data_IF_903872715035
#
_entry.id   IF_903872715035
#
_cell.length_a   1.000
_cell.length_b   1.000
_cell.length_c   1.000
_cell.angle_alpha   90.00
_cell.angle_beta   90.00
_cell.angle_gamma   90.00
#
_symmetry.space_group_name_H-M   'P 1'
#
loop_
_entity.id
_entity.type
_entity.pdbx_description
1 polymer ?
#
# COMPACT_ATOMS: atom_id res chain seq x y z
N UNK A 1 -1.49 -0.44 -30.76
CA UNK A 1 -1.74 -1.79 -29.87
C UNK A 1 -0.62 -1.24 -28.24
N UNK A 2 -1.53 -0.41 -27.60
CA UNK A 2 -1.22 -0.33 -26.01
C UNK A 2 -2.27 0.47 -25.52
N UNK A 3 -3.15 -0.43 -24.37
CA UNK A 3 -3.60 -0.53 -23.28
C UNK A 3 -3.94 -1.07 -22.47
N UNK A 4 -3.39 -2.60 -22.24
CA UNK A 4 -3.41 -3.86 -21.76
C UNK A 4 -2.40 -3.81 -20.55
N UNK A 5 -1.26 -3.48 -20.16
CA UNK A 5 0.01 -3.25 -19.58
C UNK A 5 -0.25 -2.88 -17.96
N UNK A 6 -0.56 -1.50 -18.04
CA UNK A 6 -0.53 -0.90 -17.08
C UNK A 6 -2.12 -1.18 -15.97
N UNK A 7 -3.22 -2.05 -16.59
CA UNK A 7 -4.08 -3.02 -15.20
C UNK A 7 -3.16 -3.61 -14.64
N UNK A 8 -2.40 -4.77 -15.45
CA UNK A 8 -2.03 -5.57 -14.70
C UNK A 8 -0.42 -5.54 -13.76
N UNK A 9 0.46 -4.39 -13.88
CA UNK A 9 1.13 -4.12 -12.75
C UNK A 9 0.66 -3.61 -11.65
N UNK A 10 -0.57 -2.67 -11.77
CA UNK A 10 -1.49 -2.25 -10.50
C UNK A 10 -1.97 -3.41 -9.56
N UNK A 11 -2.35 -4.35 -10.74
CA UNK A 11 -3.00 -5.84 -10.36
C UNK A 11 -2.05 -6.32 -9.23
N UNK A 12 -0.85 -6.64 -9.93
CA UNK A 12 0.31 -7.43 -9.40
C UNK A 12 0.80 -7.09 -8.23
N UNK A 13 1.01 -5.70 -8.03
CA UNK A 13 1.38 -4.50 -6.99
C UNK A 13 0.37 -5.03 -5.96
N UNK A 14 -1.18 -4.20 -6.30
CA UNK A 14 -2.19 -4.98 -5.16
C UNK A 14 -2.75 -6.44 -4.86
N UNK A 15 -2.42 -7.27 -5.40
CA UNK A 15 -2.63 -8.71 -5.40
C UNK A 15 -1.92 -8.77 -4.07
N UNK A 16 -0.24 -8.48 -4.13
CA UNK A 16 0.39 -8.65 -3.14
C UNK A 16 0.10 -7.92 -1.90
N UNK A 17 -0.03 -6.75 -2.32
CA UNK A 17 -0.42 -5.65 -0.87
C UNK A 17 -1.64 -6.32 0.16
N UNK A 18 -2.77 -7.28 -0.73
CA UNK A 18 -4.16 -7.12 0.24
C UNK A 18 -4.32 -8.74 0.55
N UNK A 19 -3.15 -9.62 0.15
CA UNK A 19 -3.28 -10.49 0.10
C UNK A 19 -2.39 -11.26 0.64
N UNK A 20 -2.30 -11.87 2.33
CA UNK A 20 -1.48 -12.91 2.93
C UNK A 20 -0.08 -13.51 1.61
N UNK A 21 0.71 -13.73 1.90
CA UNK A 21 1.68 -14.63 0.62
C UNK A 21 1.55 -16.14 1.00
N UNK A 22 0.25 -16.93 2.10
CA UNK A 22 0.02 -17.63 2.54
C UNK A 22 -0.83 -18.34 1.22
N UNK A 23 -1.77 -17.01 0.66
CA UNK A 23 -2.51 -17.58 0.06
C UNK A 23 -1.87 -18.17 -1.65
N UNK A 24 -0.72 -17.76 -2.15
CA UNK A 24 0.04 -17.69 -3.38
C UNK A 24 0.98 -18.49 -3.37
N UNK A 25 1.05 -20.00 -3.69
CA UNK A 25 2.43 -20.69 -3.90
C UNK A 25 2.94 -19.93 -5.01
N UNK A 26 3.91 -18.97 -5.25
CA UNK A 26 5.17 -18.97 -5.82
C UNK A 26 6.11 -20.55 -5.61
N UNK A 27 6.24 -21.09 -6.71
CA UNK A 27 7.07 -22.07 -6.89
C UNK A 27 8.81 -21.37 -7.06
N UNK A 28 9.36 -21.81 -5.48
CA UNK A 28 10.57 -21.28 -5.56
C UNK A 28 11.27 -22.27 -6.52
N UNK A 29 11.96 -21.42 -7.21
CA UNK A 29 13.18 -22.11 -8.43
C UNK A 29 14.93 -20.94 -6.91
N UNK A 30 15.10 -21.64 -6.55
CA UNK A 30 15.85 -21.52 -5.77
C UNK A 30 17.38 -21.42 -6.99
N UNK A 31 17.06 -20.24 -7.28
CA UNK A 31 18.85 -19.79 -7.45
C UNK A 31 19.15 -18.14 -6.78
N UNK A 32 18.87 -18.14 -5.41
CA UNK A 32 19.89 -17.41 -4.82
C UNK A 32 21.46 -17.07 -4.87
N UNK A 33 21.65 -16.31 -5.23
CA UNK A 33 22.62 -15.52 -5.44
C UNK A 33 23.14 -14.87 -6.77
N UNK A 34 24.01 -13.90 -6.93
CA UNK A 34 24.93 -13.55 -7.84
C UNK A 34 23.91 -13.46 -9.55
N UNK A 35 22.49 -12.64 -9.41
CA UNK A 35 21.73 -11.87 -10.37
C UNK A 35 20.94 -10.56 -9.51
N UNK A 36 21.57 -9.88 -8.47
CA UNK A 36 21.45 -8.44 -8.66
C UNK A 36 21.72 -7.76 -9.42
N UNK A 37 21.35 -8.20 -11.27
CA UNK A 37 21.28 -7.32 -11.93
C UNK A 37 21.60 -5.96 -11.99
N UNK A 38 22.34 -4.69 -12.70
CA UNK A 38 22.32 -3.44 -11.98
C UNK A 38 21.17 -2.89 -12.52
N UNK A 39 20.01 -2.64 -11.80
CA UNK A 39 18.70 -2.46 -12.42
C UNK A 39 18.80 -1.06 -12.65
N UNK A 40 18.90 -0.30 -14.10
CA UNK A 40 19.83 1.29 -13.56
C UNK A 40 18.74 2.22 -13.17
N UNK A 41 18.22 2.13 -11.93
CA UNK A 41 17.67 3.23 -11.55
C UNK A 41 17.72 2.73 -9.81
N UNK A 42 17.56 3.49 -8.58
CA UNK A 42 17.53 3.56 -7.21
C UNK A 42 15.99 3.62 -7.07
N UNK A 43 15.52 3.06 -5.96
CA UNK A 43 14.54 2.48 -5.40
C UNK A 43 14.10 3.24 -4.03
N UNK A 44 12.98 4.23 -4.01
CA UNK A 44 12.58 5.12 -2.26
C UNK A 44 11.07 4.32 -2.23
N UNK A 45 11.11 3.44 -1.55
CA UNK A 45 9.73 3.39 -0.57
C UNK A 45 8.83 4.35 0.17
N UNK A 46 8.15 5.13 -0.08
CA UNK A 46 7.49 5.87 0.65
C UNK A 46 6.94 5.32 1.79
N UNK A 47 6.52 4.87 2.56
CA UNK A 47 5.69 4.27 3.08
C UNK A 47 6.66 3.23 3.77
N UNK A 48 5.85 3.66 5.94
CA UNK A 48 6.15 2.55 6.49
C UNK A 48 5.93 1.30 6.96
N UNK A 49 4.78 0.53 5.88
CA UNK A 49 4.08 -0.72 5.84
C UNK A 49 4.74 -1.57 5.52
N UNK A 50 4.86 -2.37 6.62
CA UNK A 50 5.59 -3.84 6.68
C UNK A 50 5.14 -4.82 5.62
N UNK A 51 3.53 -5.05 4.82
CA UNK A 51 3.36 -5.07 3.57
C UNK A 51 4.09 -4.84 2.71
N UNK A 52 3.80 -3.89 2.77
CA UNK A 52 4.77 -2.88 1.50
C UNK A 52 6.34 -3.74 1.02
N UNK A 53 7.22 -3.27 2.39
CA UNK A 53 7.92 -3.37 2.24
C UNK A 53 8.90 -5.28 2.32
N UNK A 54 7.85 -6.22 2.67
CA UNK A 54 7.81 -7.24 2.45
C UNK A 54 7.53 -7.76 1.01
N UNK A 55 6.86 -7.02 0.23
CA UNK A 55 6.75 -7.36 -1.28
C UNK A 55 7.35 -6.95 -1.92
N UNK A 56 8.29 -5.81 -1.80
CA UNK A 56 9.17 -5.31 -3.02
C UNK A 56 10.48 -6.24 -2.49
N UNK A 57 10.81 -6.40 -1.11
CA UNK A 57 11.62 -7.55 -0.88
C UNK A 57 11.65 -8.80 -1.71
N UNK A 58 10.48 -9.44 -1.70
CA UNK A 58 10.10 -10.46 -2.33
C UNK A 58 10.15 -10.20 -3.38
N UNK A 59 9.89 -9.30 -4.12
CA UNK A 59 9.96 -9.02 -5.87
C UNK A 59 12.04 -8.68 -6.20
N UNK A 60 12.54 -9.04 -5.27
CA UNK A 60 13.94 -8.92 -5.07
C UNK A 60 14.66 -7.13 -5.59
N UNK A 61 13.50 -6.27 -5.12
CA UNK A 61 13.83 -4.57 -5.08
C UNK A 61 14.81 -4.33 -3.62
N UNK A 62 15.95 -3.92 -3.81
CA UNK A 62 16.45 -2.93 -3.12
C UNK A 62 16.07 -1.64 -2.73
N UNK A 63 15.55 -1.18 -2.00
CA UNK A 63 15.17 0.01 -1.42
C UNK A 63 15.58 1.03 -0.27
N UNK A 64 15.57 1.90 -0.72
CA UNK A 64 15.50 3.11 0.87
C UNK A 64 13.71 3.70 1.21
N UNK A 65 14.07 3.65 2.93
CA UNK A 65 12.43 3.51 3.28
C UNK A 65 13.07 5.41 3.55
N UNK A 66 11.63 6.07 3.07
CA UNK A 66 11.97 7.86 3.55
C UNK A 66 10.02 8.13 3.47
N UNK A 67 9.71 8.67 4.92
CA UNK A 67 8.66 9.07 5.50
C UNK A 67 8.05 9.92 5.47
N UNK A 68 6.48 10.10 4.76
CA UNK A 68 6.14 11.18 4.72
C UNK A 68 5.97 11.26 6.32
N UNK A 69 5.64 13.00 6.73
CA UNK A 69 4.87 12.85 7.80
C UNK A 69 3.74 14.11 7.32
N UNK A 70 2.87 13.61 7.43
CA UNK A 70 1.41 14.51 6.56
C UNK A 70 0.32 14.09 7.50
N UNK A 71 -0.40 15.33 7.91
CA UNK A 71 -1.62 15.13 8.61
C UNK A 71 -3.09 14.29 7.49
N UNK A 72 -2.20 13.23 7.54
CA UNK A 72 -3.80 12.32 6.47
C UNK A 72 -5.10 12.69 6.94
N UNK A 73 -5.39 13.18 8.28
CA UNK A 73 -6.89 13.62 8.60
C UNK A 73 -7.62 14.93 7.67
N UNK A 74 -6.51 15.67 7.89
CA UNK A 74 -6.67 17.00 6.82
C UNK A 74 -6.83 16.72 5.39
N UNK A 75 -6.46 15.89 4.78
CA UNK A 75 -6.87 15.22 3.57
C UNK A 75 -8.39 14.45 3.51
N UNK A 76 -8.96 15.45 2.49
CA UNK A 76 -10.92 14.62 3.08
C UNK A 76 -11.16 14.50 1.56
N UNK A 77 -11.94 13.75 0.85
CA UNK A 77 -12.39 13.62 -0.38
C UNK A 77 -13.68 13.03 -0.23
N UNK A 78 -15.29 13.25 -1.01
CA UNK A 78 -16.12 12.60 -0.84
C UNK A 78 -15.92 11.19 -1.42
N UNK A 79 -15.19 10.63 -2.02
CA UNK A 79 -14.78 9.39 -2.88
C UNK A 79 -13.43 8.28 -2.32
N UNK A 80 -13.96 7.42 -2.24
CA UNK A 80 -12.53 6.85 -1.59
C UNK A 80 -11.34 6.74 -2.48
N UNK A 81 -11.93 6.32 -3.58
CA UNK A 81 -10.90 6.18 -4.66
C UNK A 81 -9.76 7.62 -5.19
N UNK A 82 -10.56 8.78 -4.91
CA UNK A 82 -9.71 9.78 -4.95
C UNK A 82 -9.11 10.15 -3.61
N UNK A 83 -9.72 9.70 -2.27
CA UNK A 83 -9.13 9.71 -1.33
C UNK A 83 -7.41 9.44 -0.90
N UNK A 84 -7.30 8.00 -1.95
CA UNK A 84 -6.01 7.03 -1.53
C UNK A 84 -5.00 7.73 -2.56
N UNK A 85 -5.80 8.48 -3.94
CA UNK A 85 -4.47 8.89 -5.10
C UNK A 85 -4.38 10.06 -4.18
N UNK A 86 -5.04 11.14 -3.63
CA UNK A 86 -4.46 12.41 -3.02
C UNK A 86 -3.82 12.23 -1.51
N UNK A 87 -3.69 11.27 -1.01
CA UNK A 87 -3.07 10.78 0.32
C UNK A 87 -1.59 10.60 -0.34
N UNK A 88 -1.62 9.39 -1.77
CA UNK A 88 -0.25 9.01 -2.20
C UNK A 88 0.52 10.26 -2.85
N UNK A 89 -0.22 11.18 -3.50
CA UNK A 89 0.46 12.29 -3.73
C UNK A 89 0.88 13.46 -3.05
N UNK A 90 -0.09 13.74 -1.65
CA UNK A 90 0.36 14.14 -0.89
C UNK A 90 1.94 13.70 0.02
N UNK A 91 1.87 11.91 0.19
CA UNK A 91 3.03 11.93 0.75
C UNK A 91 4.10 11.73 -0.16
N UNK A 92 4.02 11.44 -1.35
CA UNK A 92 5.10 11.73 -2.25
C UNK A 92 5.85 13.57 -2.38
N UNK A 93 4.98 14.40 -2.32
CA UNK A 93 5.15 16.05 -2.52
C UNK A 93 5.87 16.15 -1.07
N UNK A 94 5.67 15.22 0.11
CA UNK A 94 5.88 15.72 1.18
C UNK A 94 7.63 15.21 1.17
N UNK A 95 7.64 13.84 0.59
CA UNK A 95 8.92 13.44 0.71
C UNK A 95 9.83 14.05 -0.10
N UNK A 96 9.59 14.15 -1.52
CA UNK A 96 10.43 15.12 -2.38
C UNK A 96 10.93 16.36 -1.88
N UNK A 97 9.85 17.10 -1.07
CA UNK A 97 10.54 18.19 -0.02
C UNK A 97 11.18 18.18 1.04
N UNK A 98 11.18 16.91 1.82
CA UNK A 98 12.55 16.43 2.43
C UNK A 98 13.45 16.23 1.87
N UNK A 99 13.77 15.48 0.44
CA UNK A 99 14.83 15.23 -0.14
C UNK A 99 15.69 16.53 -1.07
N UNK A 100 14.76 17.73 -0.77
CA UNK A 100 15.60 19.09 -1.23
C UNK A 100 14.95 19.43 -2.86
N UNK A 101 13.92 18.55 -2.93
CA UNK A 101 13.22 18.83 -4.45
C UNK A 101 13.69 18.14 -5.15
N UNK A 102 13.26 17.95 -6.66
CA UNK A 102 13.61 16.86 -7.37
C UNK A 102 14.79 17.32 -8.30
N UNK A 103 15.51 18.79 -8.22
CA UNK A 103 16.39 19.04 -8.90
C UNK A 103 17.70 18.18 -8.02
N UNK A 104 17.93 18.05 -6.92
CA UNK A 104 19.28 17.31 -6.21
C UNK A 104 19.42 15.97 -7.44
N UNK A 105 18.15 14.99 -7.90
CA UNK A 105 18.09 13.88 -8.66
C UNK A 105 18.74 14.12 -9.94
N UNK A 106 18.79 15.19 -10.92
CA UNK A 106 18.61 15.60 -12.03
C UNK A 106 20.11 15.36 -12.58
N UNK A 107 21.18 15.66 -11.91
CA UNK A 107 22.41 14.94 -11.78
C UNK A 107 23.04 13.66 -11.47
N UNK A 108 22.03 13.01 -10.90
CA UNK A 108 22.04 11.87 -10.44
C UNK A 108 22.61 10.60 -11.57
N UNK A 109 23.87 9.95 -11.53
CA UNK A 109 23.77 9.25 -12.60
C UNK A 109 22.86 8.25 -13.08
N UNK A 110 21.94 7.30 -12.43
CA UNK A 110 20.98 6.83 -12.12
C UNK A 110 19.62 7.18 -11.76
N UNK A 111 18.80 6.83 -12.61
CA UNK A 111 17.32 7.56 -12.21
C UNK A 111 16.86 7.25 -10.76
N UNK A 112 15.83 7.91 -10.09
CA UNK A 112 15.37 7.50 -8.60
C UNK A 112 13.71 7.74 -8.70
N UNK A 113 13.37 6.56 -8.65
CA UNK A 113 12.24 6.33 -8.15
C UNK A 113 11.53 6.39 -6.95
N UNK A 114 10.54 7.31 -6.78
CA UNK A 114 10.07 7.16 -5.65
C UNK A 114 8.48 6.69 -6.15
N UNK A 115 8.32 5.75 -4.52
CA UNK A 115 6.87 5.00 -4.59
C UNK A 115 6.15 5.06 -3.59
N UNK A 116 4.98 6.05 -3.36
CA UNK A 116 3.94 6.17 -2.19
C UNK A 116 2.66 5.33 -2.58
N UNK A 117 2.14 5.39 -1.64
CA UNK A 117 0.77 3.92 -1.89
C UNK A 117 -0.08 4.63 -0.94
N UNK A 118 -1.31 4.20 -0.63
CA UNK A 118 -2.27 4.64 0.12
C UNK A 118 -3.31 3.53 0.29
N UNK A 119 -3.89 3.61 1.41
CA UNK A 119 -5.23 2.17 1.51
C UNK A 119 -6.16 2.51 2.23
N UNK A 120 -7.36 2.76 1.86
CA UNK A 120 -8.48 2.79 3.29
C UNK A 120 -9.77 1.77 3.15
N UNK A 121 -10.40 1.29 4.11
CA UNK A 121 -11.28 0.23 4.15
C UNK A 121 -12.57 1.04 3.76
N UNK A 122 -13.39 0.13 3.38
CA UNK A 122 -14.57 1.15 2.81
C UNK A 122 -15.66 -0.45 3.31
N UNK A 123 -17.08 0.36 4.60
CA UNK A 123 -17.69 -0.50 5.00
C UNK A 123 -18.95 0.03 4.46
N UNK A 124 -20.04 -0.53 3.70
CA UNK A 124 -21.72 0.13 3.64
C UNK A 124 -21.02 1.44 3.02
N UNK A 125 -20.34 1.59 2.26
CA UNK A 125 -20.40 2.69 1.38
C UNK A 125 -19.32 3.85 1.77
N UNK A 126 -19.49 3.65 3.41
CA UNK A 126 -18.31 4.38 4.55
C UNK A 126 -16.73 4.26 4.76
N UNK A 127 -16.08 5.53 4.26
CA UNK A 127 -14.77 4.95 4.43
C UNK A 127 -14.52 4.98 6.38
N UNK A 128 -13.89 3.61 6.25
CA UNK A 128 -13.23 3.59 7.91
C UNK A 128 -11.76 3.76 8.31
N UNK A 129 -11.38 4.57 8.80
CA UNK A 129 -9.83 5.09 9.36
C UNK A 129 -9.71 3.85 10.57
N UNK A 130 -8.63 4.45 10.87
CA UNK A 130 -7.96 3.26 12.48
C UNK A 130 -8.96 3.37 13.16
N UNK A 131 -9.22 2.36 13.90
CA UNK A 131 -10.07 2.16 14.92
C UNK A 131 -9.01 2.45 16.24
N UNK A 132 -9.65 3.94 16.96
CA UNK A 132 -8.91 4.35 18.51
C UNK A 132 -8.90 4.27 19.42
N UNK A 133 -10.00 2.50 19.39
CA UNK A 133 -10.75 1.87 21.10
C UNK A 133 -10.51 0.64 20.15
N UNK A 134 -10.34 -0.62 21.18
CA UNK A 134 -10.32 -1.50 21.23
C UNK A 134 -12.18 -1.68 21.20
N UNK A 135 -13.13 -1.15 22.05
CA UNK A 135 -14.31 -1.49 21.80
C UNK A 135 -14.84 -1.02 19.99
N UNK A 136 -14.42 0.41 19.01
CA UNK A 136 -14.75 0.50 18.15
C UNK A 136 -14.19 -0.52 17.33
N UNK A 137 -12.69 -1.48 17.58
CA UNK A 137 -12.16 -2.21 16.21
C UNK A 137 -13.19 -3.42 16.81
N UNK A 138 -13.68 -3.91 18.32
CA UNK A 138 -14.44 -4.85 18.06
C UNK A 138 -15.99 -4.73 17.09
N UNK A 139 -16.58 -3.68 17.42
CA UNK A 139 -17.50 -2.87 16.38
C UNK A 139 -17.06 -3.42 14.93
N UNK A 140 -15.77 -2.54 14.68
CA UNK A 140 -15.42 -2.80 12.88
C UNK A 140 -15.56 -4.68 13.13
N UNK A 141 -14.73 -5.01 13.37
CA UNK A 141 -15.06 -6.91 13.21
C UNK A 141 -16.20 -7.62 13.02
N UNK A 142 -16.88 -7.02 14.21
CA UNK A 142 -18.17 -7.89 14.12
C UNK A 142 -18.88 -7.51 13.37
N UNK A 143 -19.24 -6.26 12.43
CA UNK A 143 -20.01 -5.62 11.46
C UNK A 143 -19.06 -6.42 10.29
N UNK A 144 -17.92 -6.88 10.10
CA UNK A 144 -17.80 -7.68 8.70
C UNK A 144 -18.14 -9.63 9.36
N UNK A 145 -18.52 -9.63 10.07
CA UNK A 145 -18.76 -10.96 10.12
C UNK A 145 -20.04 -11.24 9.63
N UNK A 146 -19.99 -12.36 8.67
CA UNK A 146 -21.06 -12.56 7.84
C UNK A 146 -21.26 -11.73 6.38
N UNK A 147 -20.70 -11.09 6.18
CA UNK A 147 -20.23 -9.76 5.57
C UNK A 147 -19.56 -9.79 4.79
N UNK A 148 -19.38 -7.96 3.59
CA UNK A 148 -18.17 -8.20 3.26
C UNK A 148 -17.81 -6.92 3.29
N UNK A 149 -15.95 -6.64 3.16
CA UNK A 149 -15.47 -5.56 3.38
C UNK A 149 -15.28 -5.06 2.02
N UNK A 150 -14.80 -3.71 1.71
CA UNK A 150 -14.03 -3.11 0.67
C UNK A 150 -12.30 -2.20 1.12
N UNK A 151 -11.87 -2.70 0.39
CA UNK A 151 -10.49 -1.78 0.68
C UNK A 151 -10.32 -1.31 -1.09
N UNK A 152 -9.95 0.07 -0.36
CA UNK A 152 -9.47 0.83 -2.07
C UNK A 152 -8.03 1.32 -1.99
N UNK A 153 -7.49 0.83 -2.56
CA UNK A 153 -5.70 1.41 -2.60
C UNK A 153 -5.27 2.18 -3.65
N UNK A 154 -4.32 2.82 -3.35
CA UNK A 154 -3.75 3.49 -4.66
C UNK A 154 -1.78 3.46 -4.55
N UNK A 155 -1.35 3.43 -5.74
CA UNK A 155 0.16 3.71 -5.63
C UNK A 155 0.45 4.73 -7.09
N UNK A 156 1.45 5.17 -6.61
CA UNK A 156 2.04 6.63 -7.48
C UNK A 156 3.66 6.05 -7.53
N UNK A 157 3.87 6.17 -8.90
CA UNK A 157 5.80 5.87 -8.70
C UNK A 157 5.54 7.65 -9.51
N UNK A 158 7.13 8.33 -9.20
CA UNK A 158 7.62 9.51 -9.49
C UNK A 158 8.81 8.90 -9.79
N UNK A 159 9.48 9.36 -11.12
CA UNK A 159 10.78 9.93 -11.39
C UNK A 159 11.24 10.44 -10.92
N UNK A 160 11.50 11.03 -9.93
CA UNK A 160 12.97 12.24 -9.48
C UNK A 160 13.55 12.54 -9.91
N UNK A 161 14.29 12.00 -11.31
CA UNK A 161 14.82 12.45 -12.35
C UNK A 161 14.21 13.28 -13.55
N UNK A 162 13.22 13.16 -13.66
CA UNK A 162 12.76 13.54 -14.79
C UNK A 162 11.34 14.19 -14.71
N UNK A 163 10.60 14.16 -13.47
CA UNK A 163 9.21 14.65 -12.88
C UNK A 163 8.42 13.60 -13.32
N UNK A 164 8.10 13.00 -14.59
CA UNK A 164 7.56 11.70 -14.60
C UNK A 164 6.79 11.42 -13.57
N UNK A 165 5.16 10.90 -13.40
CA UNK A 165 4.38 10.08 -12.04
C UNK A 165 3.84 9.78 -13.44
N UNK A 166 3.38 8.22 -12.32
CA UNK A 166 2.45 7.26 -13.22
C UNK A 166 1.80 6.88 -12.07
N UNK A 167 0.49 6.15 -11.65
CA UNK A 167 -0.16 6.12 -10.55
C UNK A 167 -1.42 5.38 -11.30
N UNK A 168 -2.12 4.58 -10.15
CA UNK A 168 -3.45 4.25 -10.37
C UNK A 168 -4.07 3.87 -9.00
N UNK A 169 -5.49 3.92 -9.09
CA UNK A 169 -6.37 2.74 -7.63
C UNK A 169 -6.74 1.89 -8.34
N UNK A 170 -6.97 1.11 -7.28
CA UNK A 170 -7.81 -0.44 -7.17
C UNK A 170 -9.19 -0.73 -6.26
N UNK A 171 -9.82 -1.33 -6.13
CA UNK A 171 -10.77 -2.06 -5.44
C UNK A 171 -10.71 -3.57 -5.82
N UNK A 172 -10.63 -3.76 -3.88
CA UNK A 172 -11.35 -5.30 -3.69
C UNK A 172 -11.97 -5.43 -2.59
N UNK A 173 -12.95 -6.72 -2.92
CA UNK A 173 -13.53 -6.94 -1.64
C UNK A 173 -13.25 -8.14 -0.79
N UNK A 174 -13.73 -8.16 0.47
CA UNK A 174 -13.51 -9.48 1.22
C UNK A 174 -14.57 -9.62 1.69
N UNK A 175 -15.04 -11.24 1.12
CA UNK A 175 -15.97 -11.57 2.02
C UNK A 175 -15.59 -12.62 3.27
N UNK A 176 -16.44 -12.58 4.60
CA UNK A 176 -16.09 -13.27 5.80
C UNK A 176 -17.37 -14.35 5.90
N UNK A 177 -16.92 -15.06 6.31
CA UNK A 177 -17.98 -15.86 7.07
C UNK A 177 -18.60 -15.42 8.74
N UNK A 178 -19.14 -15.99 8.85
CA UNK A 178 -19.71 -15.25 10.38
C UNK A 178 -18.32 -15.96 11.37
N UNK A 179 -17.51 -14.95 12.01
CA UNK A 179 -16.45 -14.60 12.66
C UNK A 179 -17.32 -14.85 14.02
N UNK A 180 -16.63 -16.09 14.61
CA UNK A 180 -16.66 -16.51 16.02
C UNK A 180 -16.27 -15.60 17.44
N UNK A 181 -17.36 -15.62 18.42
CA UNK A 181 -16.57 -13.95 19.23
C UNK A 181 -15.30 -14.14 20.19
N UNK A 182 -14.85 -15.48 20.07
CA UNK A 182 -13.97 -15.85 20.47
C UNK A 182 -12.29 -15.41 19.82
N UNK A 183 -12.52 -15.76 18.22
CA UNK A 183 -11.85 -15.29 17.33
C UNK A 183 -11.81 -13.32 17.48
N UNK A 184 -13.44 -12.91 17.39
CA UNK A 184 -13.09 -11.36 17.47
C UNK A 184 -12.10 -10.64 18.66
N UNK A 185 -12.38 -11.80 20.06
CA UNK A 185 -11.69 -11.26 21.11
C UNK A 185 -10.22 -11.53 20.87
N UNK A 186 -9.84 -12.36 20.51
CA UNK A 186 -8.62 -12.35 20.09
C UNK A 186 -7.63 -11.56 18.90
N UNK A 187 -8.42 -11.22 17.94
CA UNK A 187 -8.24 -10.00 17.37
C UNK A 187 -7.53 -8.87 17.73
N UNK A 188 -8.87 -8.42 18.88
CA UNK A 188 -8.68 -7.27 19.58
C UNK A 188 -7.73 -6.83 20.64
N UNK A 189 -7.10 -8.46 21.30
CA UNK A 189 -6.58 -8.29 22.48
C UNK A 189 -5.04 -8.11 21.77
N UNK A 190 -4.90 -9.04 20.40
CA UNK A 190 -3.77 -8.95 19.28
C UNK A 190 -3.50 -7.32 19.01
N UNK A 191 -4.77 -6.23 19.36
CA UNK A 191 -4.38 -5.29 18.57
C UNK A 191 -4.49 -4.98 16.94
N UNK A 192 -4.72 -6.28 16.51
CA UNK A 192 -4.74 -6.66 15.09
C UNK A 192 -6.12 -6.62 14.34
N UNK A 193 -7.47 -6.34 14.79
CA UNK A 193 -8.68 -6.64 14.17
C UNK A 193 -8.16 -5.87 12.87
N UNK A 194 -7.40 -4.76 12.21
CA UNK A 194 -7.03 -3.76 11.66
C UNK A 194 -5.94 -4.24 10.83
N UNK A 195 -5.13 -5.20 11.02
CA UNK A 195 -3.66 -5.42 10.45
C UNK A 195 -3.82 -6.29 9.33
N UNK A 196 -5.06 -6.92 10.04
CA UNK A 196 -5.49 -7.86 8.37
C UNK A 196 -6.38 -7.00 7.39
N UNK A 197 -6.60 -5.99 7.45
CA UNK A 197 -7.23 -5.11 6.31
C UNK A 197 -6.32 -3.90 5.68
N UNK A 198 -5.62 -3.28 6.86
CA UNK A 198 -4.66 -1.85 7.07
C UNK A 198 -3.61 -2.12 7.58
N UNK A 199 -2.63 -3.24 7.51
CA UNK A 199 -1.00 -3.26 7.21
C UNK A 199 -0.93 -2.72 5.92
N UNK A 200 -1.72 -2.44 5.25
CA UNK A 200 -1.13 -1.50 3.48
C UNK A 200 -0.44 -0.54 3.84
N UNK A 201 -1.23 0.41 4.66
CA UNK A 201 -0.88 1.98 4.87
C UNK A 201 0.53 1.97 5.45
#
# INVERSE_FOLDING_TARGET
>A
MGLKTHKFFLRILLIFVIFPSSLFRLEHNTTMTTKAMERGFKLILGSQSMARKRILAEMGYDYTIVTADIDEKAIRTEKPEDLVVALAEAKANEIISKLGGESQFAKDPQPTLLITADTVVVYKGVIREKPTTKEEAREFIKGYSGSHGGVVGSVLVRNLKTGVKKGGWDKAEVYFHEIPEQVIDGLVKLLKPLFFLLSIS
#
